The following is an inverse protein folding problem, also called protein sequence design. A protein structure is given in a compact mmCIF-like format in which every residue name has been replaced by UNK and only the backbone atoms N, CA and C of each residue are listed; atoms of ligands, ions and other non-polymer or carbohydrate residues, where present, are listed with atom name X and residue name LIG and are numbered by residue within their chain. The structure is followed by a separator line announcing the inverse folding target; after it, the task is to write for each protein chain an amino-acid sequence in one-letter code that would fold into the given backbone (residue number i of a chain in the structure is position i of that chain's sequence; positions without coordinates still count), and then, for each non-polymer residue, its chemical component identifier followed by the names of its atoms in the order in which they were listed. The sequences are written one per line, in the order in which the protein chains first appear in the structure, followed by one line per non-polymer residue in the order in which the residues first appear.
data_IF_407639866003
#
_entry.id   IF_407639866003
#
_cell.length_a   1.000
_cell.length_b   1.000
_cell.length_c   1.000
_cell.angle_alpha   90.00
_cell.angle_beta   90.00
_cell.angle_gamma   90.00
#
_symmetry.space_group_name_H-M   'P 1'
#
loop_
_entity.id
_entity.type
_entity.pdbx_description
1 polymer ?
#
# COMPACT_ATOMS: atom_id res chain seq x y z
N UNK A 1 19.81 -4.28 -1.26
CA UNK A 1 18.85 -4.04 -0.03
C UNK A 1 18.08 -2.81 -0.55
N UNK A 2 17.02 -2.76 -1.75
CA UNK A 2 16.03 -2.12 -1.70
C UNK A 2 14.94 -1.23 -0.57
N UNK A 3 15.17 -0.64 -0.21
CA UNK A 3 14.69 0.38 0.86
C UNK A 3 12.57 0.16 0.74
N UNK A 4 12.38 0.40 1.79
CA UNK A 4 10.27 0.97 1.31
C UNK A 4 10.70 2.52 0.78
N UNK A 5 11.89 3.00 0.63
CA UNK A 5 11.61 4.22 -0.06
C UNK A 5 11.37 4.14 -1.77
N UNK A 6 12.52 3.18 -1.91
CA UNK A 6 12.30 2.70 -3.29
C UNK A 6 11.31 2.45 -3.84
N UNK A 7 10.20 1.22 -3.37
CA UNK A 7 9.57 0.80 -3.29
C UNK A 7 8.34 1.89 -3.39
N UNK A 8 8.38 2.59 -2.38
CA UNK A 8 7.31 4.23 -2.60
C UNK A 8 7.42 4.55 -3.71
N UNK A 9 8.67 4.76 -4.46
CA UNK A 9 8.83 5.44 -5.50
C UNK A 9 8.32 5.00 -6.98
N UNK A 10 8.35 3.56 -6.63
CA UNK A 10 8.03 2.83 -7.78
C UNK A 10 6.27 2.77 -8.03
N UNK A 11 5.87 2.31 -6.68
CA UNK A 11 4.25 3.07 -6.79
C UNK A 11 4.06 4.43 -7.20
N UNK A 12 4.76 4.96 -7.15
CA UNK A 12 4.81 6.62 -7.25
C UNK A 12 4.03 6.89 -9.10
N UNK A 13 5.10 6.41 -9.48
CA UNK A 13 5.70 6.30 -10.71
C UNK A 13 4.61 5.37 -11.35
N UNK A 14 4.17 4.78 -11.25
CA UNK A 14 2.54 3.38 -11.81
C UNK A 14 1.54 4.09 -12.03
N UNK A 15 1.36 4.41 -10.58
CA UNK A 15 0.08 5.70 -10.40
C UNK A 15 0.35 6.67 -11.04
N UNK A 16 1.25 7.68 -11.09
CA UNK A 16 1.20 9.03 -11.65
C UNK A 16 0.98 8.69 -13.41
N UNK A 17 1.67 7.73 -14.18
CA UNK A 17 1.48 6.92 -15.22
C UNK A 17 0.32 6.69 -15.33
N UNK A 18 -0.86 6.25 -14.41
CA UNK A 18 -2.00 5.80 -15.00
C UNK A 18 -3.07 7.02 -14.60
N UNK A 19 -2.93 7.87 -13.84
CA UNK A 19 -3.58 8.65 -13.25
C UNK A 19 -3.15 10.20 -13.34
N UNK A 20 -2.04 10.70 -13.80
CA UNK A 20 -1.92 11.61 -13.52
C UNK A 20 -1.61 12.52 -12.29
N UNK A 21 -1.24 11.80 -11.12
CA UNK A 21 -1.62 12.31 -9.80
C UNK A 21 -0.67 12.20 -8.97
N UNK A 22 -0.12 13.24 -8.16
CA UNK A 22 1.31 13.30 -7.47
C UNK A 22 0.74 12.48 -6.06
N UNK A 23 1.54 11.91 -5.10
CA UNK A 23 1.12 11.52 -3.60
C UNK A 23 0.33 12.18 -3.09
N UNK A 24 0.47 13.60 -2.81
CA UNK A 24 -0.34 14.50 -2.32
C UNK A 24 -2.17 14.40 -2.06
N UNK A 25 -2.14 13.91 -3.54
CA UNK A 25 -3.47 14.03 -4.52
C UNK A 25 -3.89 12.60 -4.42
N UNK A 26 -3.07 11.16 -3.45
CA UNK A 26 -3.48 10.03 -3.67
C UNK A 26 -5.07 10.00 -2.99
N UNK A 27 -6.40 9.37 -3.70
CA UNK A 27 -7.08 8.79 -3.12
C UNK A 27 -7.23 7.45 -2.60
N UNK A 28 -8.13 6.87 -1.65
CA UNK A 28 -7.84 5.19 -1.55
C UNK A 28 -8.12 4.45 -2.98
N UNK A 29 -8.74 5.29 -3.68
CA UNK A 29 -9.05 4.43 -4.94
C UNK A 29 -7.65 4.03 -5.89
N UNK A 30 -6.95 5.10 -6.08
CA UNK A 30 -5.62 4.74 -6.42
C UNK A 30 -4.67 3.69 -5.70
N UNK A 31 -4.73 3.45 -4.34
CA UNK A 31 -4.23 2.72 -3.94
C UNK A 31 -4.17 1.54 -4.11
N UNK A 32 -6.06 1.18 -4.12
CA UNK A 32 -7.01 0.12 -4.10
C UNK A 32 -6.27 -0.16 -5.69
N UNK A 33 -6.41 0.46 -6.68
CA UNK A 33 -6.47 0.13 -7.89
C UNK A 33 -4.54 -0.64 -8.36
N UNK A 34 -3.93 -0.01 -7.68
CA UNK A 34 -2.63 -0.58 -7.65
C UNK A 34 -2.46 -1.84 -7.21
N UNK A 35 -3.01 -1.65 -6.11
CA UNK A 35 -2.78 -3.24 -5.66
C UNK A 35 -3.60 -4.53 -6.12
N UNK A 36 -5.10 -4.16 -7.02
CA UNK A 36 -6.12 -4.72 -7.65
C UNK A 36 -5.51 -5.59 -9.41
N UNK A 37 -4.91 -3.93 -10.06
CA UNK A 37 -4.08 -4.25 -11.02
C UNK A 37 -2.72 -4.07 -11.68
N UNK A 38 -2.23 -3.72 -10.59
CA UNK A 38 -0.40 -3.17 -11.16
C UNK A 38 -0.44 -4.55 -10.33
N UNK A 39 -0.52 -5.01 -9.13
CA UNK A 39 -0.10 -5.82 -8.62
C UNK A 39 -0.27 -7.77 -9.09
N UNK A 40 -1.32 -7.80 -9.94
CA UNK A 40 -1.89 -9.05 -10.08
C UNK A 40 -1.48 -9.61 -10.81
N UNK A 41 -0.43 -9.81 -11.65
CA UNK A 41 0.74 -10.23 -12.14
C UNK A 41 1.88 -10.70 -11.41
N UNK A 42 2.23 -10.13 -10.52
CA UNK A 42 3.37 -10.21 -8.46
C UNK A 42 3.11 -11.67 -8.45
N UNK A 43 4.15 -12.47 -8.11
CA UNK A 43 4.41 -12.94 -7.01
C UNK A 43 4.05 -12.96 -5.56
N UNK A 44 3.55 -13.92 -5.15
CA UNK A 44 2.69 -13.66 -3.72
C UNK A 44 3.29 -12.83 -2.82
N UNK A 45 4.60 -13.44 -2.80
CA UNK A 45 5.35 -12.86 -1.86
C UNK A 45 5.90 -10.82 -1.78
N UNK A 46 5.88 -10.94 -3.33
CA UNK A 46 6.25 -9.69 -4.11
C UNK A 46 5.03 -8.62 -3.41
N UNK A 47 3.63 -9.39 -4.64
CA UNK A 47 2.12 -8.70 -3.60
C UNK A 47 2.24 -8.25 -2.04
N UNK A 48 2.88 -9.43 -1.42
CA UNK A 48 2.95 -8.84 -0.15
C UNK A 48 3.64 -7.67 0.28
N UNK A 49 4.73 -7.29 0.14
CA UNK A 49 5.88 -6.40 0.22
C UNK A 49 5.38 -5.21 -0.55
N UNK A 50 4.45 -5.28 -1.36
CA UNK A 50 3.60 -3.97 -2.06
C UNK A 50 2.64 -3.30 -1.28
N UNK A 51 1.62 -4.68 -0.36
CA UNK A 51 0.63 -4.07 0.21
C UNK A 51 1.34 -3.66 1.20
N UNK A 52 2.39 -4.29 2.14
CA UNK A 52 2.92 -3.48 3.41
C UNK A 52 3.51 -2.16 3.07
N UNK A 53 3.88 -2.01 1.66
CA UNK A 53 4.18 -0.20 1.69
C UNK A 53 3.24 0.49 1.12
N UNK A 54 1.95 0.08 0.48
CA UNK A 54 1.04 0.61 0.17
C UNK A 54 0.11 1.28 1.88
N UNK A 55 -0.16 0.33 2.29
CA UNK A 55 -0.77 0.17 3.93
C UNK A 55 0.21 1.40 4.87
N UNK A 56 1.32 1.31 4.74
CA UNK A 56 2.30 2.45 5.29
C UNK A 56 1.91 3.96 4.64
N UNK A 57 1.64 4.04 2.94
CA UNK A 57 1.31 5.33 2.73
C UNK A 57 -0.27 5.54 2.91
N UNK A 58 -0.86 4.38 3.22
CA UNK A 58 -2.28 4.83 3.33
C UNK A 58 -2.50 5.51 4.65
N UNK A 59 -1.87 4.94 5.20
CA UNK A 59 -1.84 5.61 7.25
C UNK A 59 -1.33 7.14 7.14
N UNK A 60 -0.29 7.08 6.28
CA UNK A 60 0.56 8.34 6.46
C UNK A 60 -0.58 9.29 5.75
N UNK A 61 -1.18 8.95 4.69
CA UNK A 61 -2.40 9.75 4.07
C UNK A 61 -3.42 9.75 4.87
N UNK A 62 -3.76 9.36 6.33
CA UNK A 62 -4.98 8.73 7.21
C UNK A 62 -6.31 8.85 6.23
N UNK A 63 -5.90 7.65 5.53
CA UNK A 63 -7.32 6.72 4.62
C UNK A 63 -7.21 5.15 4.27
N UNK A 64 -6.57 4.78 5.46
CA UNK A 64 -6.52 3.01 5.87
C UNK A 64 -7.82 2.65 5.94
N UNK A 65 -9.12 2.91 6.44
CA UNK A 65 -10.05 2.88 6.63
C UNK A 65 -11.07 2.28 4.82
N UNK A 66 -10.31 3.05 4.07
CA UNK A 66 -10.82 2.88 2.80
C UNK A 66 -10.13 2.29 1.95
N UNK A 67 -8.94 0.96 2.52
CA UNK A 67 -8.55 0.05 2.08
C UNK A 67 -8.75 -1.12 2.31
N UNK A 68 -10.01 -1.35 2.22
CA UNK A 68 -10.34 -2.84 2.07
C UNK A 68 -10.74 -4.04 1.12
N UNK A 69 -9.81 -5.40 1.83
CA UNK A 69 -10.04 -5.93 -0.12
C UNK A 69 -9.24 -7.32 0.49
N UNK A 70 -9.50 -8.69 -0.43
CA UNK A 70 -8.61 -9.49 -0.24
C UNK A 70 -7.34 -9.67 -0.33
N UNK A 71 -6.79 -8.58 0.45
CA UNK A 71 -5.14 -8.60 0.70
C UNK A 71 -4.45 -9.99 0.95
N UNK A 72 -2.92 -10.00 0.21
CA UNK A 72 -2.57 -11.19 0.27
C UNK A 72 -1.87 -11.49 1.43
N UNK A 73 -1.69 -12.52 2.38
CA UNK A 73 -1.09 -12.78 3.50
C UNK A 73 0.35 -13.19 2.81
N UNK A 74 1.49 -12.73 3.83
CA UNK A 74 3.04 -13.95 3.41
C UNK A 74 2.71 -14.84 3.12
N UNK A 75 1.88 -15.96 4.25
CA UNK A 75 1.76 -17.50 3.51
C UNK A 75 0.73 -17.45 1.93
N UNK A 76 0.35 -16.73 1.41
CA UNK A 76 -0.52 -16.81 0.12
C UNK A 76 -1.38 -17.97 -0.06
N UNK A 77 -1.83 -18.36 1.30
CA UNK A 77 -3.24 -19.51 0.96
C UNK A 77 -4.06 -18.44 0.85
N UNK A 78 -4.75 -17.78 0.54
CA UNK A 78 -5.71 -16.60 -0.10
C UNK A 78 -6.97 -17.49 0.65
N UNK A 79 -7.06 -18.34 2.18
CA UNK A 79 -7.92 -18.48 3.00
C UNK A 79 -8.79 -17.24 3.14
N UNK A 80 -8.24 -15.99 3.88
CA UNK A 80 -9.39 -15.04 4.56
C UNK A 80 -8.62 -13.15 4.11
N UNK A 81 -9.65 -12.84 3.64
CA UNK A 81 -8.91 -10.96 3.39
C UNK A 81 -7.86 -10.50 4.79
N UNK A 82 -7.03 -10.06 4.71
CA UNK A 82 -6.56 -9.04 5.52
C UNK A 82 -7.34 -8.15 5.56
N UNK A 83 -8.08 -7.73 6.50
CA UNK A 83 -8.70 -6.42 7.11
C UNK A 83 -7.88 -5.48 7.10
N UNK A 84 -8.35 -3.95 7.71
CA UNK A 84 -7.26 -2.83 7.45
C UNK A 84 -6.48 -3.52 8.92
N UNK A 85 -6.76 -3.78 9.79
CA UNK A 85 -5.73 -4.04 11.25
C UNK A 85 -5.67 -2.97 11.71
N UNK A 86 -5.01 -3.67 13.00
CA UNK A 86 -4.09 -2.57 13.61
C UNK A 86 -3.16 -1.82 12.88
N UNK A 87 -2.86 0.00 12.52
CA UNK A 87 -2.56 0.45 12.11
C UNK A 87 -0.92 0.18 12.47
N UNK A 88 -0.26 0.25 11.62
CA UNK A 88 1.72 0.02 11.72
C UNK A 88 2.03 1.07 12.42
N UNK A 89 2.79 1.08 12.63
CA UNK A 89 3.33 1.52 13.73
C UNK A 89 4.55 2.73 13.50
N UNK A 90 3.94 3.87 12.62
CA UNK A 90 4.52 4.93 12.25
C UNK A 90 6.24 5.43 12.81
N UNK A 91 6.72 5.28 11.90
CA UNK A 91 8.36 5.07 12.66
C UNK A 91 7.90 6.96 13.39
N UNK A 92 8.52 7.08 14.30
CA UNK A 92 8.02 8.26 15.31
C UNK A 92 7.55 9.61 14.62
N UNK A 93 5.84 9.77 14.06
CA UNK A 93 5.66 11.01 14.89
C UNK A 93 5.98 11.42 16.21
N UNK A 94 7.04 11.95 16.25
CA UNK A 94 7.35 12.89 17.89
C UNK A 94 6.68 13.32 17.96
N UNK A 95 5.81 13.26 19.03
CA UNK A 95 4.48 14.23 19.65
C UNK A 95 5.10 15.87 20.01
N UNK A 96 4.44 16.73 18.89
CA UNK A 96 4.33 17.61 19.07
C UNK A 96 3.05 18.52 19.27
N UNK A 97 3.45 19.10 20.82
CA UNK A 97 2.18 20.05 21.84
C UNK A 97 1.72 18.79 22.60
#
# INVERSE_FOLDING_TARGET
MAGHLDRAELIADVIWRRFNVGPHQWKARHLRWYLDRACADLAPTTRYDRWRTIRSLAVALGRLEHLKGPWPRPSGDGAEPLGAGRPPKLPGRGGAR
#
